data_IF_854209905937
#
_entry.id   IF_854209905937
#
_cell.length_a   1.000
_cell.length_b   1.000
_cell.length_c   1.000
_cell.angle_alpha   90.00
_cell.angle_beta   90.00
_cell.angle_gamma   90.00
#
_symmetry.space_group_name_H-M   'P 1'
#
loop_
_entity.id
_entity.type
_entity.pdbx_description
1 polymer ?
#
# COMPACT_ATOMS: atom_id res chain seq x y z
N UNK A 1 7.17 -9.60 -12.14
CA UNK A 1 6.27 -11.07 -11.76
C UNK A 1 6.15 -11.34 -13.35
N UNK A 2 5.41 -10.79 -14.25
CA UNK A 2 5.17 -11.85 -15.47
C UNK A 2 6.62 -12.39 -16.17
N UNK A 3 7.73 -11.61 -16.16
CA UNK A 3 8.98 -11.57 -16.50
C UNK A 3 9.87 -13.28 -16.10
N UNK A 4 9.73 -13.23 -14.75
CA UNK A 4 10.63 -14.35 -14.42
C UNK A 4 9.38 -15.30 -13.52
N UNK A 5 7.90 -15.35 -14.20
CA UNK A 5 6.99 -16.16 -13.65
C UNK A 5 6.95 -16.46 -11.88
N UNK A 6 7.20 -14.88 -11.51
CA UNK A 6 6.59 -15.60 -9.84
C UNK A 6 5.32 -14.73 -9.66
N UNK A 7 4.70 -15.58 -8.72
CA UNK A 7 3.24 -15.45 -7.84
C UNK A 7 3.38 -13.99 -7.57
N UNK A 8 2.36 -13.37 -7.43
CA UNK A 8 2.71 -11.58 -6.76
C UNK A 8 1.29 -12.62 -5.46
N UNK A 9 1.77 -11.68 -4.40
CA UNK A 9 0.52 -11.62 -3.05
C UNK A 9 0.36 -10.34 -3.12
N UNK A 10 -0.69 -9.88 -3.39
CA UNK A 10 -1.42 -8.25 -3.09
C UNK A 10 -1.85 -8.67 -1.71
N UNK A 11 -1.46 -7.94 -1.13
CA UNK A 11 -2.16 -7.47 0.44
C UNK A 11 -3.60 -6.79 0.44
N UNK A 12 -4.04 -5.95 -0.29
CA UNK A 12 -5.22 -5.49 -0.65
C UNK A 12 -6.78 -6.87 -1.13
N UNK A 13 -5.88 -7.54 -1.78
CA UNK A 13 -6.73 -9.16 -2.35
C UNK A 13 -6.87 -10.07 -1.48
N UNK A 14 -5.85 -9.81 -0.22
CA UNK A 14 -6.04 -10.91 0.50
C UNK A 14 -7.10 -10.39 2.40
N UNK A 15 -7.29 -9.09 2.35
CA UNK A 15 -7.52 -8.23 3.12
C UNK A 15 -9.00 -9.50 3.63
N UNK A 16 -10.12 -8.83 3.11
CA UNK A 16 -11.39 -9.98 3.43
C UNK A 16 -11.07 -11.10 3.52
N UNK A 17 -10.34 -11.85 3.25
CA UNK A 17 -9.18 -13.63 4.05
C UNK A 17 -9.08 -13.17 5.52
N UNK A 18 -8.53 -11.99 5.51
CA UNK A 18 -7.84 -12.00 7.05
C UNK A 18 -8.91 -11.69 7.91
N UNK A 19 -9.42 -10.40 7.35
CA UNK A 19 -10.72 -9.58 8.48
C UNK A 19 -11.47 -10.83 8.98
N UNK A 20 -12.19 -12.21 7.78
CA UNK A 20 -12.88 -12.96 8.42
C UNK A 20 -12.02 -13.86 9.41
N UNK A 21 -11.16 -14.05 9.60
CA UNK A 21 -10.47 -15.21 10.91
C UNK A 21 -9.63 -13.96 11.49
N UNK A 22 -9.99 -13.12 11.87
CA UNK A 22 -9.44 -12.16 12.42
C UNK A 22 -10.56 -12.38 13.91
N UNK A 23 -9.94 -11.34 14.90
CA UNK A 23 -11.03 -11.38 16.25
C UNK A 23 -11.21 -9.95 16.37
N UNK A 24 -12.33 -9.05 16.09
CA UNK A 24 -12.84 -7.74 16.35
C UNK A 24 -11.78 -7.26 18.19
N UNK A 25 -12.41 -7.81 18.52
CA UNK A 25 -11.92 -7.55 20.15
C UNK A 25 -9.82 -7.35 20.29
N UNK A 26 -8.99 -7.58 19.07
CA UNK A 26 -7.69 -7.74 19.37
C UNK A 26 -7.05 -6.88 18.13
N UNK A 27 -7.92 -6.30 16.88
CA UNK A 27 -7.69 -6.24 15.55
C UNK A 27 -9.13 -5.14 15.22
N UNK A 28 -8.97 -4.56 16.38
CA UNK A 28 -10.31 -3.05 16.05
C UNK A 28 -10.14 -2.27 14.76
N UNK A 29 -9.40 -2.31 13.60
CA UNK A 29 -9.21 -1.13 13.09
C UNK A 29 -9.44 -1.93 11.96
N UNK A 30 -8.93 -2.97 11.27
CA UNK A 30 -9.44 -4.30 10.26
C UNK A 30 -10.77 -4.68 10.41
N UNK A 31 -11.57 -4.79 11.50
CA UNK A 31 -12.91 -5.13 12.02
C UNK A 31 -13.81 -3.99 11.97
N UNK A 32 -13.08 -2.87 11.52
CA UNK A 32 -14.29 -1.65 12.10
C UNK A 32 -15.12 -1.27 10.66
N UNK A 33 -16.57 -1.13 11.16
CA UNK A 33 -17.67 -1.44 9.61
C UNK A 33 -18.05 -0.11 9.87
N UNK A 34 -18.02 0.71 8.50
CA UNK A 34 -19.04 2.08 8.69
C UNK A 34 -20.35 1.95 7.87
N UNK A 35 -21.19 2.58 8.74
CA UNK A 35 -22.32 2.80 8.03
C UNK A 35 -22.73 3.41 7.00
N UNK A 36 -22.22 4.13 6.28
CA UNK A 36 -22.03 5.08 4.96
C UNK A 36 -20.63 5.73 4.66
N UNK A 37 -20.66 6.28 3.21
CA UNK A 37 -19.50 7.02 2.89
C UNK A 37 -19.40 7.98 4.20
N UNK A 38 -20.51 9.05 4.43
CA UNK A 38 -20.74 10.41 5.17
C UNK A 38 -20.23 9.81 6.93
N UNK A 39 -20.30 8.71 7.17
CA UNK A 39 -19.43 8.84 8.49
C UNK A 39 -17.78 7.87 8.32
N UNK A 40 -17.51 7.38 6.72
CA UNK A 40 -16.37 7.37 6.56
C UNK A 40 -15.61 8.68 6.82
N UNK A 41 -15.98 9.86 5.56
CA UNK A 41 -15.23 10.53 5.11
C UNK A 41 -15.37 11.91 6.38
N UNK A 42 -16.45 11.54 7.15
CA UNK A 42 -16.77 12.15 8.37
C UNK A 42 -15.64 12.26 9.33
N UNK A 43 -14.64 11.72 9.05
CA UNK A 43 -13.45 11.57 9.92
C UNK A 43 -12.42 13.05 9.84
N UNK A 44 -11.92 13.38 10.81
CA UNK A 44 -10.81 14.14 10.54
C UNK A 44 -9.72 13.46 9.80
N UNK A 45 -8.59 14.61 9.36
CA UNK A 45 -7.96 13.84 8.75
C UNK A 45 -6.58 13.13 9.59
N UNK A 46 -6.56 13.54 10.70
CA UNK A 46 -5.43 12.96 11.57
C UNK A 46 -6.50 11.39 11.92
N UNK A 47 -8.15 11.38 12.45
CA UNK A 47 -8.22 10.12 13.04
C UNK A 47 -8.31 9.05 11.81
N UNK A 48 -8.62 9.47 10.37
CA UNK A 48 -8.01 8.51 9.21
C UNK A 48 -7.12 8.34 8.52
N UNK A 49 -6.08 9.04 9.35
CA UNK A 49 -4.40 8.81 8.99
C UNK A 49 -4.33 7.40 9.99
N UNK A 50 -4.37 7.21 10.90
CA UNK A 50 -5.00 6.80 12.12
C UNK A 50 -5.14 5.75 11.97
N UNK A 51 -6.17 5.14 11.51
CA UNK A 51 -6.96 4.72 11.24
C UNK A 51 -6.55 3.40 10.11
N UNK A 52 -5.90 4.16 8.81
CA UNK A 52 -5.15 3.22 8.22
C UNK A 52 -3.94 2.78 8.37
N UNK A 53 -3.11 3.45 9.19
CA UNK A 53 -1.48 2.96 9.74
C UNK A 53 -2.07 1.70 10.63
N UNK A 54 -3.11 1.75 11.80
CA UNK A 54 -3.62 0.80 12.36
C UNK A 54 -4.31 0.12 11.65
N UNK A 55 -4.85 0.33 10.65
CA UNK A 55 -5.68 -0.97 9.66
C UNK A 55 -4.32 -1.84 9.06
N UNK A 56 -3.15 -1.02 8.94
CA UNK A 56 -2.25 -1.78 7.81
C UNK A 56 -1.09 -2.50 8.91
N UNK A 57 -1.04 -1.97 10.20
CA UNK A 57 -0.49 -2.84 11.01
C UNK A 57 -1.27 -4.32 11.86
N UNK A 58 -2.33 -4.21 11.99
CA UNK A 58 -3.54 -5.19 12.55
C UNK A 58 -3.13 -6.06 10.59
N UNK A 59 -2.92 -6.10 10.10
CA UNK A 59 -2.82 -6.73 9.20
C UNK A 59 -1.70 -7.81 8.91
N UNK A 60 -0.18 -7.01 8.97
CA UNK A 60 0.90 -7.75 8.50
C UNK A 60 1.07 -8.77 9.40
N UNK A 61 0.64 -9.09 10.51
CA UNK A 61 0.81 -10.32 11.08
C UNK A 61 0.36 -11.79 9.96
N UNK A 62 -0.63 -11.84 9.53
CA UNK A 62 -1.60 -12.32 8.73
C UNK A 62 -0.88 -12.41 7.56
N UNK A 63 -0.43 -11.09 6.45
CA UNK A 63 0.66 -11.38 5.63
C UNK A 63 2.15 -12.14 5.64
N UNK A 64 2.71 -11.63 7.19
CA UNK A 64 3.59 -12.26 7.60
C UNK A 64 4.04 -14.00 7.07
N UNK A 65 2.51 -14.31 8.11
CA UNK A 65 2.25 -16.29 7.48
C UNK A 65 1.99 -16.71 6.83
N UNK A 66 1.36 -15.64 6.02
CA UNK A 66 1.10 -15.98 4.56
C UNK A 66 1.82 -15.98 3.62
N UNK A 67 2.88 -14.97 3.45
CA UNK A 67 4.15 -15.02 2.97
C UNK A 67 5.22 -16.45 3.42
N UNK A 68 5.80 -16.81 4.83
CA UNK A 68 6.20 -17.45 5.08
C UNK A 68 5.79 -18.78 4.57
N UNK A 69 4.32 -18.96 4.30
CA UNK A 69 3.58 -20.46 4.05
C UNK A 69 4.06 -20.79 2.25
N UNK A 70 3.92 -19.13 1.44
CA UNK A 70 4.10 -19.47 0.05
C UNK A 70 5.70 -19.64 -0.30
N UNK A 71 6.40 -18.74 0.53
CA UNK A 71 7.71 -18.91 0.08
C UNK A 71 8.58 -19.86 0.19
N UNK A 72 8.19 -20.93 0.54
CA UNK A 72 8.78 -22.29 1.25
C UNK A 72 9.83 -22.61 0.15
N UNK A 73 9.57 -22.86 -1.16
CA UNK A 73 10.04 -23.37 -2.43
C UNK A 73 10.54 -22.89 -3.54
N UNK A 74 9.98 -21.29 -3.22
CA UNK A 74 9.52 -20.08 -4.33
C UNK A 74 9.96 -18.97 -3.99
N UNK A 75 10.22 -18.08 -5.09
CA UNK A 75 10.70 -16.61 -5.05
C UNK A 75 8.67 -16.13 -5.19
N UNK A 76 8.81 -14.93 -4.25
CA UNK A 76 6.86 -14.77 -3.74
C UNK A 76 7.36 -13.32 -4.14
N UNK A 77 6.36 -12.09 -4.64
CA UNK A 77 6.80 -10.82 -5.00
C UNK A 77 5.56 -10.14 -4.59
N UNK A 78 5.79 -9.61 -2.94
CA UNK A 78 4.64 -9.03 -1.92
C UNK A 78 4.67 -7.13 -2.58
N UNK A 79 3.52 -7.05 -2.31
CA UNK A 79 2.54 -5.58 -2.82
C UNK A 79 2.21 -5.41 -1.75
N UNK A 80 2.93 -4.84 -0.92
CA UNK A 80 2.78 -4.16 0.91
C UNK A 80 3.18 -3.01 1.55
N UNK A 81 2.30 -2.00 2.15
CA UNK A 81 2.65 -0.88 2.19
C UNK A 81 3.58 -1.29 4.05
N UNK A 82 4.71 -1.16 3.83
CA UNK A 82 5.48 -1.18 5.33
C UNK A 82 6.67 -0.09 5.19
N UNK A 83 6.49 0.53 6.44
CA UNK A 83 7.09 1.61 7.04
C UNK A 83 8.71 1.35 6.90
N UNK A 84 9.93 2.34 6.54
CA UNK A 84 10.77 1.85 6.92
C UNK A 84 11.15 1.37 8.19
N UNK A 85 11.01 1.41 9.14
CA UNK A 85 10.76 0.73 10.88
C UNK A 85 10.60 -0.53 10.85
N UNK A 86 9.47 -0.71 10.03
CA UNK A 86 8.87 -2.12 9.83
C UNK A 86 9.46 -3.16 9.03
N UNK A 87 9.90 -2.36 7.88
CA UNK A 87 11.13 -3.36 7.00
C UNK A 87 12.07 -3.68 7.52
N UNK A 88 12.58 -2.88 8.66
CA UNK A 88 13.91 -2.96 9.29
C UNK A 88 13.83 -4.43 10.40
N UNK A 89 12.35 -4.93 10.92
CA UNK A 89 12.17 -5.81 11.52
C UNK A 89 11.72 -7.30 10.61
N UNK A 90 11.65 -6.88 9.79
CA UNK A 90 10.95 -8.15 9.15
C UNK A 90 11.76 -8.81 8.14
N UNK A 91 12.73 -8.26 7.42
CA UNK A 91 13.68 -8.56 6.14
C UNK A 91 15.02 -7.60 5.83
N UNK A 92 15.73 -8.05 5.12
CA UNK A 92 16.73 -7.18 4.87
C UNK A 92 16.56 -6.32 3.54
N UNK A 93 17.51 -5.27 3.72
CA UNK A 93 17.41 -4.38 2.49
C UNK A 93 17.45 -4.53 1.15
N UNK A 94 17.98 -5.82 0.92
CA UNK A 94 18.44 -6.64 -0.13
C UNK A 94 16.96 -6.94 -1.30
N UNK A 95 16.02 -7.18 0.05
CA UNK A 95 14.76 -8.16 -0.69
C UNK A 95 13.98 -6.89 -0.67
N UNK A 96 13.62 -5.19 -0.52
CA UNK A 96 13.29 -4.71 -0.31
C UNK A 96 13.39 -3.38 -1.96
N UNK A 97 12.03 -3.38 -2.27
CA UNK A 97 12.23 -1.84 -2.86
C UNK A 97 11.35 -1.19 -2.99
N UNK A 98 10.94 0.57 -2.13
CA UNK A 98 10.12 1.12 -2.14
C UNK A 98 9.94 2.14 -3.40
N UNK A 99 8.82 2.28 -3.82
CA UNK A 99 8.45 3.27 -4.71
C UNK A 99 7.59 4.46 -4.18
N UNK A 100 8.15 5.46 -4.56
CA UNK A 100 7.92 7.39 -4.52
C UNK A 100 6.88 7.62 -5.49
N UNK A 101 6.19 7.84 -5.53
CA UNK A 101 5.60 8.66 -6.87
C UNK A 101 5.42 10.43 -6.00
N UNK A 102 5.61 10.98 -7.20
CA UNK A 102 5.60 12.67 -7.15
C UNK A 102 4.33 12.64 -6.94
N UNK A 103 3.80 13.72 -6.10
CA UNK A 103 2.62 14.23 -5.73
C UNK A 103 2.49 14.72 -6.78
N UNK A 104 0.95 14.03 -7.74
CA UNK A 104 -0.20 14.67 -8.44
C UNK A 104 -1.65 14.18 -7.80
N UNK A 105 -2.74 15.21 -8.66
CA UNK A 105 -3.72 14.80 -8.09
C UNK A 105 -4.48 13.37 -7.35
N UNK A 106 -3.41 13.06 -6.22
CA UNK A 106 -3.41 11.54 -5.41
C UNK A 106 -4.90 10.78 -5.97
N UNK A 107 -6.04 11.41 -5.90
CA UNK A 107 -7.41 10.75 -5.33
C UNK A 107 -8.10 10.85 -7.05
N UNK A 108 -7.75 11.92 -7.54
CA UNK A 108 -8.50 12.22 -9.29
C UNK A 108 -7.44 10.92 -10.09
N UNK A 109 -6.32 10.86 -9.77
CA UNK A 109 -5.74 9.88 -10.04
C UNK A 109 -5.96 8.38 -9.86
N UNK A 110 -6.24 8.19 -8.43
CA UNK A 110 -6.62 6.79 -7.79
C UNK A 110 -8.17 6.60 -8.36
N UNK A 111 -9.06 7.07 -8.46
CA UNK A 111 -10.41 6.89 -9.07
C UNK A 111 -10.50 7.04 -10.28
N UNK A 112 -9.51 7.06 -11.07
CA UNK A 112 -9.45 7.04 -12.71
C UNK A 112 -8.88 5.51 -13.05
N UNK A 113 -8.33 4.38 -12.10
CA UNK A 113 -7.73 3.60 -12.71
C UNK A 113 -9.08 2.18 -12.22
N UNK A 114 -9.13 1.46 -13.20
CA UNK A 114 -10.25 0.48 -13.40
C UNK A 114 -10.29 -0.32 -12.31
N UNK A 115 -9.19 -0.60 -11.83
CA UNK A 115 -9.33 -1.16 -10.78
C UNK A 115 -9.75 -0.54 -9.22
N UNK A 116 -9.67 0.48 -8.99
CA UNK A 116 -10.26 1.79 -7.99
C UNK A 116 -11.74 1.63 -8.02
N UNK A 117 -12.71 1.45 -9.10
CA UNK A 117 -13.86 1.63 -8.97
C UNK A 117 -14.82 1.36 -8.18
N UNK A 118 -14.50 0.35 -7.03
CA UNK A 118 -15.47 0.62 -5.56
C UNK A 118 -15.28 1.42 -4.91
N UNK A 119 -13.77 1.85 -5.01
CA UNK A 119 -13.86 3.48 -3.93
C UNK A 119 -14.16 4.47 -4.54
N UNK A 120 -14.22 4.62 -5.80
CA UNK A 120 -14.62 5.66 -7.00
C UNK A 120 -16.06 5.74 -6.12
N UNK A 121 -17.04 4.76 -6.48
CA UNK A 121 -18.19 4.44 -6.30
C UNK A 121 -18.67 4.89 -4.95
N UNK A 122 -17.60 4.55 -4.18
CA UNK A 122 -18.00 4.74 -2.29
C UNK A 122 -18.09 6.46 -2.07
N UNK A 123 -17.10 6.77 -2.93
CA UNK A 123 -16.61 8.07 -2.19
C UNK A 123 -17.88 8.87 -3.21
N UNK A 124 -18.37 8.97 -4.29
CA UNK A 124 -19.34 9.19 -5.35
C UNK A 124 -20.78 9.50 -4.51
N UNK A 125 -20.85 8.18 -3.59
CA UNK A 125 -21.74 7.74 -2.39
C UNK A 125 -22.12 8.88 -1.12
N UNK A 126 -20.93 9.87 -0.51
CA UNK A 126 -21.40 10.89 0.10
C UNK A 126 -22.40 12.10 -0.55
N UNK A 127 -22.38 12.68 0.97
CA UNK A 127 -23.44 13.39 0.79
C UNK A 127 -22.82 14.99 0.14
N UNK A 128 -21.77 14.94 0.45
CA UNK A 128 -20.50 15.88 0.07
C UNK A 128 -19.75 15.51 -0.60
N UNK A 129 -19.34 14.90 -1.64
CA UNK A 129 -18.69 14.29 -2.57
C UNK A 129 -16.91 15.47 -2.50
N UNK A 130 -16.84 16.65 -2.63
CA UNK A 130 -15.73 17.54 -2.63
C UNK A 130 -15.29 17.38 -1.28
N UNK A 131 -16.30 17.69 -0.30
CA UNK A 131 -15.76 17.28 0.82
C UNK A 131 -14.40 15.88 1.28
N UNK A 132 -15.69 14.70 0.76
CA UNK A 132 -14.73 13.27 0.67
C UNK A 132 -13.77 13.63 0.27
N UNK A 133 -13.53 13.76 -1.19
CA UNK A 133 -12.24 14.16 -2.12
C UNK A 133 -11.14 14.76 -1.04
N UNK A 134 -11.54 15.86 -0.53
CA UNK A 134 -10.55 16.66 -0.03
C UNK A 134 -10.08 15.70 1.21
N UNK A 135 -10.81 15.61 2.27
CA UNK A 135 -10.65 14.71 3.22
C UNK A 135 -9.45 13.46 3.07
N UNK A 136 -9.86 13.14 2.01
CA UNK A 136 -8.92 11.62 1.55
C UNK A 136 -7.37 12.48 0.82
N UNK A 137 -7.76 13.51 -0.24
CA UNK A 137 -6.17 13.93 -0.73
C UNK A 137 -5.35 14.38 0.81
N UNK A 138 -5.86 15.18 1.88
CA UNK A 138 -5.60 15.51 2.72
C UNK A 138 -4.80 14.25 3.25
N UNK A 139 -5.49 13.57 3.54
CA UNK A 139 -4.70 12.45 4.47
C UNK A 139 -3.58 11.63 3.86
N UNK A 140 -3.79 11.38 2.56
CA UNK A 140 -2.77 10.64 1.89
C UNK A 140 -1.69 11.48 1.18
N UNK A 141 -2.14 12.57 1.47
CA UNK A 141 -0.77 13.67 0.98
C UNK A 141 -0.24 13.48 2.70
N UNK A 142 -0.31 13.56 4.16
CA UNK A 142 0.20 13.76 5.33
C UNK A 142 0.87 12.56 5.42
N UNK A 143 0.71 10.95 4.57
CA UNK A 143 0.77 10.14 4.98
C UNK A 143 1.97 9.89 3.92
N UNK A 144 1.73 10.28 3.06
CA UNK A 144 2.97 10.09 2.12
C UNK A 144 4.16 11.23 2.41
N UNK A 145 3.94 12.18 2.37
CA UNK A 145 5.39 13.04 2.99
C UNK A 145 5.61 12.95 3.94
N UNK A 146 5.24 12.38 4.77
CA UNK A 146 6.17 11.15 5.87
C UNK A 146 6.91 10.12 6.11
N UNK A 147 6.15 9.44 4.84
CA UNK A 147 6.53 7.95 4.75
C UNK A 147 8.24 8.48 3.61
N UNK A 148 7.83 9.24 2.27
CA UNK A 148 8.35 9.66 1.42
C UNK A 148 10.24 10.34 2.48
N UNK A 149 9.75 10.80 3.03
CA UNK A 149 11.39 11.33 3.83
C UNK A 149 12.02 9.88 4.61
N UNK A 150 11.14 9.82 5.39
CA UNK A 150 11.51 8.40 6.13
C UNK A 150 12.08 7.85 4.87
N UNK A 151 11.66 7.52 3.72
CA UNK A 151 12.52 6.27 3.03
C UNK A 151 13.64 6.87 2.66
N UNK A 152 13.35 8.43 2.19
CA UNK A 152 14.55 8.83 1.88
C UNK A 152 15.48 9.01 2.53
N UNK A 153 15.43 9.27 3.56
CA UNK A 153 16.71 9.14 5.03
C UNK A 153 17.37 8.06 5.21
N UNK A 154 16.63 6.98 4.54
CA UNK A 154 17.40 5.21 4.54
C UNK A 154 18.09 4.87 4.07
N UNK A 155 18.67 3.87 4.62
CA UNK A 155 19.53 3.17 3.79
C UNK A 155 19.24 1.84 2.77
N UNK A 156 17.40 2.09 2.61
CA UNK A 156 16.93 1.28 1.99
C UNK A 156 16.99 1.58 -0.41
N UNK A 157 16.95 0.58 -0.80
CA UNK A 157 16.73 0.90 -2.09
C UNK A 157 15.31 1.48 -2.73
N UNK A 158 15.39 3.19 -3.42
CA UNK A 158 13.85 3.53 -3.29
C UNK A 158 13.72 4.24 -4.84
N UNK A 159 12.57 3.92 -5.72
CA UNK A 159 12.55 4.56 -7.16
C UNK A 159 11.93 5.17 -6.73
N UNK A 160 11.88 6.60 -7.69
CA UNK A 160 11.04 7.95 -7.35
C UNK A 160 10.50 7.49 -9.08
N UNK A 161 8.95 7.68 -8.81
CA UNK A 161 8.06 7.53 -10.39
C UNK A 161 7.99 8.61 -10.66
N UNK A 162 8.33 9.38 -11.73
CA UNK A 162 7.72 11.15 -11.94
C UNK A 162 6.85 10.24 -13.19
N UNK A 163 6.07 11.36 -14.02
CA UNK A 163 5.30 11.81 -15.11
C UNK A 163 6.16 11.14 -16.25
N UNK A 164 7.33 11.71 -16.35
CA UNK A 164 8.44 10.83 -17.86
C UNK A 164 8.90 9.05 -17.45
N UNK A 165 8.36 8.85 -16.10
CA UNK A 165 9.55 7.57 -15.50
C UNK A 165 7.99 6.47 -16.51
N UNK A 166 9.14 5.46 -17.32
CA UNK A 166 8.44 4.51 -17.99
C UNK A 166 8.45 3.34 -16.94
N UNK A 167 7.42 2.26 -17.56
CA UNK A 167 7.04 0.99 -16.15
C UNK A 167 8.42 -0.08 -16.68
N UNK A 168 8.91 0.29 -17.67
CA UNK A 168 10.15 -0.40 -18.14
C UNK A 168 11.53 -0.25 -17.37
N UNK A 169 11.65 1.10 -17.59
CA UNK A 169 12.75 1.76 -17.19
C UNK A 169 12.96 1.54 -15.16
N UNK A 170 11.80 1.38 -14.68
CA UNK A 170 10.98 0.82 -13.15
C UNK A 170 11.32 -0.02 -13.31
N UNK A 171 10.92 -0.90 -13.81
CA UNK A 171 11.28 -2.16 -14.09
C UNK A 171 12.71 -3.39 -13.36
N UNK A 172 13.41 -2.37 -14.68
CA UNK A 172 14.90 -2.51 -14.90
C UNK A 172 15.75 -2.18 -13.32
N UNK A 173 15.11 -0.84 -12.90
CA UNK A 173 15.94 -0.56 -11.51
C UNK A 173 15.77 -1.87 -10.52
N UNK A 174 14.05 -2.49 -10.51
CA UNK A 174 14.01 -3.04 -9.57
C UNK A 174 14.75 -4.46 -9.78
N UNK A 175 14.66 -5.01 -11.13
CA UNK A 175 15.15 -5.95 -11.44
C UNK A 175 16.71 -6.12 -10.92
N UNK A 176 17.69 -5.42 -11.45
CA UNK A 176 18.39 -4.88 -10.96
C UNK A 176 19.07 -5.09 -9.42
N UNK A 177 18.22 -4.31 -8.31
CA UNK A 177 18.28 -3.81 -7.35
C UNK A 177 18.07 -5.70 -6.68
N UNK A 178 16.95 -6.66 -6.95
CA UNK A 178 16.67 -7.92 -6.28
C UNK A 178 17.60 -8.79 -7.56
N UNK A 179 18.54 -8.43 -8.31
CA UNK A 179 19.43 -9.40 -8.91
C UNK A 179 18.88 -10.35 -9.89
N UNK A 180 17.73 -9.83 -9.95
CA UNK A 180 17.27 -10.72 -11.26
C UNK A 180 17.70 -10.22 -13.56
N UNK A 181 17.66 -9.14 -13.41
CA UNK A 181 18.73 -9.01 -14.55
C UNK A 181 19.56 -9.85 -14.92
N UNK A 182 18.90 -10.42 -16.34
CA UNK A 182 20.10 -11.09 -17.33
C UNK A 182 21.41 -10.46 -17.40
N UNK A 183 22.25 -11.23 -16.75
CA UNK A 183 23.34 -11.02 -17.50
C UNK A 183 24.02 -10.97 -19.53
N UNK A 184 24.32 -9.67 -19.18
CA UNK A 184 24.20 -9.55 -20.98
C UNK A 184 25.36 -10.61 -21.27
#
# INVERSE_FOLDING_TARGET
>A
AKRHNFPVYDIDEQFANHEKISNPAFLPSMNKAFKDADEFFGRTVEEYKEWLINNTREQLDFVLLDLIRLSQNKIVLCDCHLTVEEAAKYTEASRIAFFIKEPSNLIEDYCNRSDHQGFSDFINGASDVEKAKAVCNATFKALNEKRDNDIKGSNYFWIERTENSTIEETVQKAERHFGLAKAD
#
